data_IF_431283798016
#
_entry.id   IF_431283798016
#
_cell.length_a   1.000
_cell.length_b   1.000
_cell.length_c   1.000
_cell.angle_alpha   90.00
_cell.angle_beta   90.00
_cell.angle_gamma   90.00
#
_symmetry.space_group_name_H-M   'P 1'
#
loop_
_entity.id
_entity.type
_entity.pdbx_description
1 polymer ?
#
# COMPACT_ATOMS: atom_id res chain seq x y z
N UNK A 1 -4.17 -20.57 -1.69
CA UNK A 1 -4.72 -20.65 -0.57
C UNK A 1 -4.94 -19.18 -0.01
N UNK A 2 -6.07 -18.74 0.41
CA UNK A 2 -6.38 -17.34 0.97
C UNK A 2 -6.15 -17.72 2.32
N UNK A 3 -5.31 -17.92 3.23
CA UNK A 3 -5.09 -18.43 4.63
C UNK A 3 -5.74 -17.21 5.56
N UNK A 4 -4.31 -16.02 5.71
CA UNK A 4 -4.52 -15.09 6.42
C UNK A 4 -5.54 -13.48 6.37
N UNK A 5 -5.31 -13.30 8.02
CA UNK A 5 -6.31 -12.56 8.13
C UNK A 5 -6.00 -10.81 7.43
N UNK A 6 -6.45 -10.07 6.01
CA UNK A 6 -6.37 -8.93 5.93
C UNK A 6 -7.13 -7.60 6.94
N UNK A 7 -5.95 -6.82 7.36
CA UNK A 7 -6.36 -6.08 8.18
C UNK A 7 -6.26 -4.82 7.86
N UNK A 8 -7.30 -3.47 6.97
CA UNK A 8 -7.70 -2.69 6.65
C UNK A 8 -7.17 -1.35 7.78
N UNK A 9 -6.17 -0.73 7.58
CA UNK A 9 -6.19 0.67 8.63
C UNK A 9 -5.98 1.70 7.75
N UNK A 10 -7.49 2.48 7.97
CA UNK A 10 -7.16 4.13 7.47
C UNK A 10 -6.36 5.33 7.56
N UNK A 11 -6.28 6.14 6.70
CA UNK A 11 -5.40 7.33 7.18
C UNK A 11 -6.18 8.43 8.00
N UNK A 12 -5.42 9.26 8.40
CA UNK A 12 -6.19 10.22 8.96
C UNK A 12 -7.55 11.06 8.11
N UNK A 13 -8.73 11.50 8.76
CA UNK A 13 -9.95 11.50 8.23
C UNK A 13 -10.58 10.46 7.48
N UNK A 14 -10.18 8.90 7.22
CA UNK A 14 -10.51 7.71 6.43
C UNK A 14 -11.48 7.32 7.31
N UNK A 15 -11.89 7.70 8.75
CA UNK A 15 -12.95 6.65 9.55
C UNK A 15 -13.98 7.61 9.63
N UNK A 16 -15.54 6.82 9.38
CA UNK A 16 -16.97 8.17 10.24
C UNK A 16 -16.32 7.81 11.76
N UNK A 17 -17.08 9.27 12.29
CA UNK A 17 -17.05 9.35 13.78
C UNK A 17 -18.65 9.73 13.82
N UNK A 18 -19.22 8.99 15.18
CA UNK A 18 -20.44 9.32 15.75
C UNK A 18 -20.11 10.07 16.64
N UNK A 19 -21.40 10.97 17.20
CA UNK A 19 -21.68 11.19 18.53
C UNK A 19 -22.18 10.12 19.28
N UNK A 20 -22.09 10.35 20.86
CA UNK A 20 -23.23 9.65 21.46
C UNK A 20 -24.20 8.96 21.41
N UNK A 21 -24.95 10.29 20.62
CA UNK A 21 -26.68 10.18 19.93
C UNK A 21 -26.59 9.45 18.77
N UNK A 22 -25.16 8.74 18.21
CA UNK A 22 -25.39 8.16 17.04
C UNK A 22 -25.15 8.63 15.55
N UNK A 23 -25.07 10.27 15.83
CA UNK A 23 -25.36 10.97 14.45
C UNK A 23 -24.27 11.27 13.98
N UNK A 24 -23.75 11.01 12.70
CA UNK A 24 -22.36 11.19 11.94
C UNK A 24 -22.05 12.90 12.03
N UNK A 25 -20.89 12.72 13.26
CA UNK A 25 -20.23 14.09 13.27
C UNK A 25 -18.94 13.93 11.66
N UNK A 26 -18.92 12.66 11.03
CA UNK A 26 -17.96 12.95 10.19
C UNK A 26 -18.32 11.87 9.18
N UNK A 27 -19.35 12.41 8.54
CA UNK A 27 -19.64 11.58 7.06
C UNK A 27 -20.81 12.44 6.19
N UNK A 28 -20.85 13.53 5.73
CA UNK A 28 -21.67 14.10 5.26
C UNK A 28 -22.09 14.00 3.74
N UNK A 29 -22.95 13.80 3.31
CA UNK A 29 -23.07 13.47 2.03
C UNK A 29 -23.17 14.50 0.71
N UNK A 30 -23.29 14.84 -0.40
CA UNK A 30 -23.70 15.40 -0.86
C UNK A 30 -25.19 16.48 -0.96
N UNK A 31 -25.68 15.76 -0.79
CA UNK A 31 -27.09 15.64 -0.47
C UNK A 31 -27.65 16.00 0.75
N UNK A 32 -26.96 16.33 1.09
CA UNK A 32 -27.07 16.85 3.22
C UNK A 32 -26.11 18.66 3.07
N UNK A 33 -25.55 18.61 1.69
CA UNK A 33 -24.89 19.66 1.72
C UNK A 33 -25.39 20.91 1.88
N UNK A 34 -27.10 21.41 1.01
CA UNK A 34 -28.11 22.16 1.25
C UNK A 34 -28.28 22.55 3.01
N UNK A 35 -28.24 21.40 3.99
CA UNK A 35 -28.17 21.72 5.47
C UNK A 35 -27.12 22.16 5.91
N UNK A 36 -26.38 22.12 5.24
CA UNK A 36 -24.57 22.47 5.97
C UNK A 36 -24.33 23.74 6.02
N UNK A 37 -24.74 24.30 5.30
CA UNK A 37 -24.28 25.93 4.97
C UNK A 37 -24.66 26.86 6.22
N UNK A 38 -25.68 26.53 6.85
CA UNK A 38 -26.28 27.03 8.41
C UNK A 38 -25.68 26.70 9.59
N UNK A 39 -24.73 25.10 9.12
CA UNK A 39 -24.41 24.77 10.57
C UNK A 39 -22.94 24.23 10.66
N UNK A 40 -22.25 24.53 9.66
CA UNK A 40 -20.70 24.31 9.43
C UNK A 40 -19.92 25.18 11.25
N UNK A 41 -19.80 25.59 11.38
CA UNK A 41 -19.37 26.15 12.69
C UNK A 41 -19.21 24.84 13.76
N UNK A 42 -20.57 24.43 14.16
CA UNK A 42 -20.66 23.71 15.12
C UNK A 42 -19.86 21.91 14.75
N UNK A 43 -19.80 22.03 13.43
CA UNK A 43 -19.46 20.90 13.09
C UNK A 43 -17.78 20.46 13.39
N UNK A 44 -17.03 22.11 13.55
CA UNK A 44 -15.81 21.45 13.83
C UNK A 44 -15.44 21.92 15.00
N UNK A 45 -16.53 22.55 15.72
CA UNK A 45 -16.32 22.70 17.36
C UNK A 45 -16.65 21.25 18.10
N UNK A 46 -17.27 20.63 17.38
CA UNK A 46 -17.36 18.62 17.26
C UNK A 46 -15.85 17.96 17.83
N UNK A 47 -15.50 18.60 16.09
CA UNK A 47 -14.03 17.63 16.02
C UNK A 47 -12.99 18.25 16.94
N UNK A 48 -13.34 19.44 17.74
CA UNK A 48 -11.94 19.94 18.69
C UNK A 48 -12.36 18.94 19.94
N UNK A 49 -10.75 18.85 19.93
CA UNK A 49 -11.13 17.94 21.56
C UNK A 49 -10.13 19.24 22.64
N UNK A 50 -10.48 18.62 23.76
CA UNK A 50 -10.20 19.39 25.32
C UNK A 50 -8.68 19.47 25.26
N UNK A 51 -8.57 20.57 25.65
CA UNK A 51 -6.77 20.98 25.71
C UNK A 51 -5.92 20.16 26.71
N UNK A 52 -4.66 19.59 26.64
CA UNK A 52 -4.14 18.55 27.37
C UNK A 52 -4.22 17.24 26.96
N UNK A 53 -4.87 16.56 26.15
CA UNK A 53 -5.21 15.85 25.78
C UNK A 53 -4.04 15.11 25.26
N UNK A 54 -3.48 14.00 25.96
CA UNK A 54 -2.36 12.96 25.51
C UNK A 54 -2.74 12.05 25.01
N UNK A 55 -3.01 10.86 25.25
CA UNK A 55 -3.67 9.25 24.86
C UNK A 55 -4.41 9.25 25.27
N UNK A 56 -5.25 10.00 26.36
CA UNK A 56 -6.67 9.40 26.32
C UNK A 56 -7.34 9.17 25.16
N UNK A 57 -8.68 8.73 26.04
CA UNK A 57 -9.79 8.81 25.30
C UNK A 57 -10.98 9.70 25.58
N UNK A 58 -11.42 10.77 25.17
CA UNK A 58 -12.65 11.55 25.29
C UNK A 58 -13.88 10.95 26.20
N UNK A 59 -14.40 11.54 26.85
CA UNK A 59 -15.58 11.45 27.44
C UNK A 59 -16.57 12.52 27.03
N UNK A 60 -17.49 12.33 27.06
CA UNK A 60 -19.08 13.24 26.66
C UNK A 60 -18.60 13.72 25.68
N UNK A 61 -19.04 15.43 25.37
CA UNK A 61 -19.52 15.23 23.95
C UNK A 61 -18.28 15.29 22.59
N UNK A 62 -16.99 15.36 23.13
CA UNK A 62 -15.84 15.33 22.58
C UNK A 62 -15.57 13.82 22.38
N UNK A 63 -16.08 12.28 22.87
CA UNK A 63 -16.69 11.27 22.71
C UNK A 63 -16.48 10.67 21.82
N UNK A 64 -16.16 10.59 20.16
CA UNK A 64 -16.65 10.30 19.10
C UNK A 64 -16.31 8.95 18.89
N UNK A 65 -17.18 7.82 18.55
CA UNK A 65 -17.59 6.45 18.04
C UNK A 65 -16.94 6.14 16.93
N UNK A 66 -15.55 5.58 16.23
CA UNK A 66 -15.76 5.65 14.96
C UNK A 66 -16.67 4.28 14.21
N UNK A 67 -17.55 4.16 13.30
CA UNK A 67 -18.44 3.49 13.19
C UNK A 67 -18.07 2.56 11.80
N UNK A 68 -16.89 3.18 10.81
CA UNK A 68 -16.74 2.52 9.67
C UNK A 68 -15.96 3.25 8.39
N UNK A 69 -15.33 2.78 7.51
CA UNK A 69 -14.84 3.46 6.68
C UNK A 69 -14.95 4.59 5.71
N UNK A 70 -14.60 5.44 6.14
CA UNK A 70 -15.27 6.60 4.40
C UNK A 70 -15.10 6.18 2.89
N UNK A 71 -16.14 5.70 2.71
CA UNK A 71 -16.16 5.12 1.22
C UNK A 71 -16.34 5.84 0.47
N UNK A 72 -17.11 7.35 0.35
CA UNK A 72 -17.63 8.61 -0.59
C UNK A 72 -16.98 9.31 -0.81
N UNK A 73 -16.60 10.14 -1.58
CA UNK A 73 -15.58 11.51 -1.71
C UNK A 73 -17.11 12.50 -1.40
N UNK A 74 -16.18 13.15 -0.63
CA UNK A 74 -17.14 14.38 0.03
C UNK A 74 -16.90 15.56 -0.36
N UNK A 75 -17.50 16.64 -1.52
CA UNK A 75 -16.75 17.87 -1.54
C UNK A 75 -17.11 18.84 -0.60
N UNK A 76 -15.54 19.30 -0.08
CA UNK A 76 -15.95 20.53 0.73
C UNK A 76 -14.50 21.56 0.18
N UNK A 77 -15.58 22.93 0.19
CA UNK A 77 -14.49 24.11 -0.23
C UNK A 77 -13.24 24.30 -0.14
N UNK A 78 -12.14 24.20 -1.13
CA UNK A 78 -10.76 24.80 -0.74
C UNK A 78 -10.12 23.97 0.70
N UNK A 79 -10.28 22.96 0.84
CA UNK A 79 -10.23 21.39 2.11
C UNK A 79 -9.21 20.55 0.90
N UNK A 80 -8.20 19.38 1.39
CA UNK A 80 -7.62 18.49 0.42
C UNK A 80 -8.74 17.83 -0.45
N UNK A 81 -8.04 17.14 -1.43
CA UNK A 81 -8.58 16.59 -2.29
C UNK A 81 -9.22 15.14 -1.20
N UNK A 82 -10.02 14.95 -1.71
CA UNK A 82 -10.64 14.13 -0.47
C UNK A 82 -10.23 12.69 -0.41
N UNK A 83 -9.70 11.89 0.57
CA UNK A 83 -9.60 10.69 0.91
C UNK A 83 -11.00 10.04 1.20
N UNK A 84 -11.89 8.65 0.10
CA UNK A 84 -12.87 8.36 0.14
C UNK A 84 -11.38 6.89 -0.40
N UNK A 85 -12.74 6.02 -0.03
CA UNK A 85 -11.97 4.49 -0.38
C UNK A 85 -12.65 3.50 -1.05
N UNK A 86 -13.93 3.86 -1.89
CA UNK A 86 -14.90 3.19 -2.53
C UNK A 86 -13.88 1.98 -3.22
N UNK A 87 -12.88 2.30 -4.44
CA UNK A 87 -12.37 1.91 -4.80
C UNK A 87 -12.05 0.25 -4.23
N UNK A 88 -10.75 1.02 -3.41
CA UNK A 88 -10.24 -0.15 -2.06
C UNK A 88 -11.18 -1.28 -1.44
N UNK A 89 -12.64 -0.26 -1.01
CA UNK A 89 -13.57 -1.17 -0.27
C UNK A 89 -14.01 -2.10 -1.17
N UNK A 90 -14.38 -1.52 -2.31
CA UNK A 90 -14.77 -2.67 -3.15
C UNK A 90 -14.01 -3.78 -3.55
N UNK A 91 -13.06 -3.72 -4.02
CA UNK A 91 -11.80 -4.51 -4.13
C UNK A 91 -11.48 -5.59 -2.73
N UNK A 92 -11.59 -4.95 -1.55
CA UNK A 92 -11.20 -6.02 -0.71
C UNK A 92 -12.59 -6.38 -0.04
N UNK A 93 -13.85 -6.27 -0.54
CA UNK A 93 -15.31 -6.73 -0.45
C UNK A 93 -15.37 -7.68 -1.30
N UNK A 94 -14.07 -7.93 -2.41
CA UNK A 94 -14.42 -9.04 -3.28
C UNK A 94 -13.43 -10.24 -2.79
N UNK A 95 -12.33 -10.49 -1.51
CA UNK A 95 -12.05 -11.50 -1.11
C UNK A 95 -13.21 -12.25 0.06
N UNK A 96 -12.32 -13.49 0.48
CA UNK A 96 -13.44 -14.50 0.79
C UNK A 96 -14.07 -13.59 2.18
N UNK A 97 -15.62 -13.92 2.25
CA UNK A 97 -16.11 -13.38 3.61
C UNK A 97 -15.64 -13.64 4.55
N UNK A 98 -15.29 -12.69 5.71
CA UNK A 98 -14.69 -12.66 7.04
C UNK A 98 -13.37 -12.49 6.57
N UNK A 99 -12.88 -12.70 5.91
CA UNK A 99 -11.12 -12.55 5.61
C UNK A 99 -10.45 -10.80 5.96
N UNK A 100 -11.47 -10.10 5.57
CA UNK A 100 -11.38 -8.48 5.80
C UNK A 100 -11.74 -8.12 6.79
N UNK A 101 -11.24 -7.47 7.66
CA UNK A 101 -11.37 -6.77 8.98
C UNK A 101 -11.10 -5.26 8.35
N UNK A 102 -12.18 -4.32 8.69
CA UNK A 102 -11.56 -3.19 8.65
C UNK A 102 -11.62 -2.16 9.37
N UNK A 103 -10.84 -1.76 10.06
CA UNK A 103 -10.30 -1.00 11.64
C UNK A 103 -10.53 0.70 11.56
N UNK A 104 -11.64 0.94 11.61
CA UNK A 104 -11.68 2.38 12.05
C UNK A 104 -11.72 2.93 13.30
N UNK A 105 -11.46 3.86 13.02
CA UNK A 105 -10.82 4.71 14.15
C UNK A 105 -11.04 5.91 14.60
N UNK A 106 -10.71 6.19 15.77
CA UNK A 106 -10.78 8.16 16.08
C UNK A 106 -10.00 8.90 15.74
N UNK A 107 -9.71 9.39 14.44
CA UNK A 107 -8.29 9.64 13.48
C UNK A 107 -7.46 11.39 14.42
N UNK A 108 -8.26 11.75 15.28
CA UNK A 108 -8.10 12.88 15.80
C UNK A 108 -7.29 12.50 17.16
N UNK A 109 -7.18 11.62 17.65
CA UNK A 109 -6.34 10.91 18.81
C UNK A 109 -5.11 10.56 18.90
N UNK A 110 -4.23 10.30 19.49
CA UNK A 110 -2.90 10.14 19.36
C UNK A 110 -2.19 8.95 18.51
N UNK A 111 -1.49 8.26 17.90
CA UNK A 111 -1.49 7.21 16.91
C UNK A 111 -0.86 6.20 18.37
N UNK A 112 -0.57 6.69 19.58
CA UNK A 112 -0.50 5.43 20.56
C UNK A 112 -1.91 4.79 20.82
N UNK A 113 -2.80 5.77 21.17
CA UNK A 113 -4.04 5.55 21.41
C UNK A 113 -4.85 4.71 20.35
N UNK A 114 -4.56 5.21 19.24
CA UNK A 114 -4.99 4.31 17.84
C UNK A 114 -4.38 2.81 17.63
N UNK A 115 -2.70 2.61 18.18
CA UNK A 115 -2.58 1.49 18.47
C UNK A 115 -2.76 0.80 19.07
N UNK A 116 -3.07 0.88 20.18
CA UNK A 116 -3.78 0.21 21.86
C UNK A 116 -5.21 -0.03 20.90
N UNK A 117 -6.01 0.59 20.45
CA UNK A 117 -7.04 0.45 19.96
C UNK A 117 -6.82 -0.89 18.74
N UNK A 118 -6.29 -0.54 18.29
CA UNK A 118 -5.28 -1.43 17.00
C UNK A 118 -5.51 -3.11 17.35
N UNK A 119 -4.38 -2.94 18.74
CA UNK A 119 -4.13 -4.21 19.36
C UNK A 119 -5.39 -4.98 19.62
N UNK A 120 -6.50 -4.46 19.95
CA UNK A 120 -7.83 -5.01 20.82
C UNK A 120 -8.36 -5.57 19.82
N UNK A 121 -8.44 -5.17 18.87
CA UNK A 121 -9.21 -5.07 16.98
C UNK A 121 -8.56 -6.26 16.61
N UNK A 122 -7.39 -6.68 16.51
CA UNK A 122 -6.64 -7.63 15.80
C UNK A 122 -7.11 -8.88 16.73
N UNK A 123 -6.52 -8.68 17.89
CA UNK A 123 -6.72 -10.17 18.61
C UNK A 123 -7.75 -10.24 18.55
N UNK A 124 -9.09 -9.65 18.67
CA UNK A 124 -10.66 -10.31 18.60
C UNK A 124 -10.69 -10.51 16.57
N UNK A 125 -10.07 -9.95 15.99
CA UNK A 125 -10.92 -10.30 14.57
C UNK A 125 -9.74 -11.61 14.08
N UNK A 126 -8.58 -11.91 14.68
CA UNK A 126 -7.97 -12.64 13.99
C UNK A 126 -7.87 -14.28 15.23
N UNK A 127 -9.09 -13.91 16.32
CA UNK A 127 -9.41 -15.40 16.94
C UNK A 127 -10.45 -15.31 16.41
N UNK A 128 -11.56 -14.76 15.84
CA UNK A 128 -12.52 -14.90 15.27
C UNK A 128 -12.02 -15.95 13.58
N UNK A 129 -10.94 -15.43 13.10
CA UNK A 129 -10.69 -15.68 11.62
C UNK A 129 -9.72 -17.43 11.88
N UNK A 130 -9.34 -17.44 13.23
CA UNK A 130 -8.59 -18.44 13.45
C UNK A 130 -9.69 -19.80 13.75
N UNK A 131 -10.50 -19.45 14.16
CA UNK A 131 -11.50 -20.30 14.65
C UNK A 131 -12.60 -20.41 13.44
N UNK A 132 -12.46 -19.71 12.23
CA UNK A 132 -13.30 -20.40 11.23
C UNK A 132 -12.22 -20.95 10.33
N UNK A 133 -10.88 -20.63 10.10
CA UNK A 133 -9.96 -21.75 9.62
C UNK A 133 -9.62 -22.97 10.39
N UNK A 134 -9.76 -22.99 11.49
CA UNK A 134 -9.80 -24.21 12.04
C UNK A 134 -11.09 -25.08 11.68
N UNK A 135 -12.22 -25.06 11.51
CA UNK A 135 -13.55 -25.40 11.56
C UNK A 135 -13.56 -26.04 10.17
N UNK A 136 -12.98 -25.05 9.33
CA UNK A 136 -12.84 -24.95 7.95
C UNK A 136 -11.59 -26.49 7.49
N UNK A 137 -10.84 -26.74 9.07
CA UNK A 137 -9.75 -27.79 8.56
C UNK A 137 -8.13 -27.36 8.28
N UNK A 138 -8.34 -26.05 7.73
CA UNK A 138 -7.15 -25.21 7.47
C UNK A 138 -6.08 -26.05 8.68
N UNK A 139 -5.02 -26.94 8.56
CA UNK A 139 -3.74 -26.71 9.41
C UNK A 139 -2.85 -25.94 9.36
N UNK A 140 -2.58 -24.80 9.08
CA UNK A 140 -1.50 -23.76 9.26
C UNK A 140 -2.56 -22.53 10.19
N UNK A 141 -1.81 -21.79 11.38
CA UNK A 141 -2.45 -21.19 12.04
C UNK A 141 -2.47 -19.48 11.26
N UNK A 142 -3.63 -19.28 10.89
CA UNK A 142 -3.44 -17.75 10.23
C UNK A 142 -2.65 -16.51 10.75
N UNK A 143 -2.07 -15.58 10.07
CA UNK A 143 -1.28 -14.65 10.73
C UNK A 143 -2.31 -12.98 10.21
N UNK A 144 -2.04 -12.23 10.12
CA UNK A 144 -2.04 -10.97 9.71
C UNK A 144 -1.23 -10.26 8.38
N UNK A 145 -1.69 -9.52 7.58
CA UNK A 145 -1.73 -9.09 6.49
C UNK A 145 -2.52 -7.35 6.95
N UNK A 146 -1.34 -6.73 6.86
CA UNK A 146 -1.80 -5.13 7.41
C UNK A 146 -1.67 -4.76 5.71
N UNK A 147 -2.97 -3.63 5.65
CA UNK A 147 -2.99 -3.05 4.49
C UNK A 147 -3.32 -1.46 5.03
N UNK A 148 -2.35 -0.86 4.91
CA UNK A 148 -2.30 0.61 5.83
C UNK A 148 -2.28 1.82 4.47
N UNK A 149 -2.81 3.03 4.73
CA UNK A 149 -2.79 4.25 4.07
C UNK A 149 -2.50 5.30 4.85
N UNK A 150 -1.54 6.03 4.67
CA UNK A 150 -0.84 7.27 5.24
C UNK A 150 -0.20 6.95 6.90
N UNK A 151 -1.32 8.10 7.63
CA UNK A 151 -1.16 7.65 9.31
C UNK A 151 -1.53 6.41 9.67
N UNK A 152 -2.49 5.49 9.11
CA UNK A 152 -2.78 4.04 9.44
C UNK A 152 -1.53 3.35 9.86
N UNK A 153 -0.15 3.65 8.53
CA UNK A 153 0.85 3.17 8.67
C UNK A 153 1.58 3.20 9.91
N UNK A 154 1.28 4.22 10.18
CA UNK A 154 2.23 4.65 11.88
C UNK A 154 1.76 4.10 12.28
N UNK A 155 0.34 4.08 12.53
CA UNK A 155 -0.62 3.12 13.42
C UNK A 155 0.07 1.81 13.78
N UNK A 156 -0.21 1.38 13.20
CA UNK A 156 0.18 -0.26 12.49
C UNK A 156 1.90 -0.60 13.08
N UNK A 157 2.50 0.32 12.58
CA UNK A 157 3.88 -0.04 13.33
C UNK A 157 3.95 0.29 14.82
N UNK A 158 3.46 1.29 15.41
CA UNK A 158 3.28 1.38 16.76
C UNK A 158 3.52 -0.05 17.08
N UNK A 159 1.73 -0.46 16.98
CA UNK A 159 1.45 -1.72 17.25
C UNK A 159 2.49 -2.37 17.08
N UNK A 160 2.64 -2.76 16.20
CA UNK A 160 3.89 -4.00 15.93
C UNK A 160 4.88 -3.60 16.28
N UNK A 161 5.56 -2.42 16.60
CA UNK A 161 7.10 -2.42 17.21
C UNK A 161 6.91 -2.42 18.91
N UNK A 162 6.06 -1.79 19.48
CA UNK A 162 6.19 -0.70 20.90
C UNK A 162 4.99 -1.77 21.53
N UNK A 163 4.04 -1.73 20.91
CA UNK A 163 3.06 -3.35 21.56
C UNK A 163 2.53 -4.71 21.76
N UNK A 164 3.91 -4.96 20.57
CA UNK A 164 4.54 -6.54 20.69
C UNK A 164 3.22 -7.43 19.74
N UNK A 165 2.82 -6.71 18.59
CA UNK A 165 1.98 -7.37 17.54
C UNK A 165 3.00 -8.13 16.48
N UNK A 166 4.59 -8.18 16.81
CA UNK A 166 5.13 -7.98 15.77
C UNK A 166 5.08 -9.77 14.85
N UNK A 167 4.65 -10.98 16.02
CA UNK A 167 4.80 -12.63 15.67
C UNK A 167 3.70 -12.93 14.93
N UNK A 168 2.51 -11.78 14.94
CA UNK A 168 1.19 -12.27 14.06
C UNK A 168 1.02 -11.83 12.98
N UNK A 169 2.20 -10.66 12.43
CA UNK A 169 2.22 -9.88 11.82
C UNK A 169 2.36 -11.13 10.52
N UNK A 170 2.08 -11.19 8.96
CA UNK A 170 3.02 -11.77 8.38
C UNK A 170 3.69 -11.01 7.36
N UNK A 171 2.82 -9.71 6.91
CA UNK A 171 3.02 -8.43 6.12
C UNK A 171 2.42 -6.88 6.58
N UNK A 172 3.05 -6.17 6.11
CA UNK A 172 2.63 -4.69 6.24
C UNK A 172 3.07 -4.21 5.05
N UNK A 173 1.70 -4.01 4.33
CA UNK A 173 1.45 -3.23 2.93
C UNK A 173 1.62 -1.61 3.38
N UNK A 174 2.67 -0.69 2.89
CA UNK A 174 1.77 0.33 3.62
C UNK A 174 2.06 1.79 2.05
N UNK A 175 0.78 3.04 2.11
CA UNK A 175 0.51 3.38 1.46
C UNK A 175 0.67 4.80 1.73
N UNK A 176 1.47 5.42 0.76
CA UNK A 176 1.83 6.85 1.02
C UNK A 176 1.78 7.30 2.66
N UNK A 177 2.41 6.16 3.40
CA UNK A 177 2.32 6.54 4.89
C UNK A 177 4.27 7.58 5.03
N UNK A 178 3.27 8.49 5.98
CA UNK A 178 4.33 9.88 6.21
C UNK A 178 5.43 8.91 7.52
N UNK A 179 6.41 8.09 7.61
CA UNK A 179 7.34 7.36 7.92
C UNK A 179 7.70 8.48 8.49
N UNK A 180 8.60 9.37 8.23
CA UNK A 180 9.25 11.07 8.68
C UNK A 180 8.52 12.04 8.95
N UNK A 181 7.00 12.15 8.64
CA UNK A 181 6.37 13.28 8.91
C UNK A 181 6.10 13.80 8.01
N UNK A 182 5.30 14.87 7.15
CA UNK A 182 4.91 15.95 6.47
C UNK A 182 4.97 17.36 6.63
N UNK A 183 5.59 17.98 5.92
CA UNK A 183 5.34 19.53 5.96
C UNK A 183 3.89 20.09 5.89
N UNK A 184 3.13 19.35 5.49
CA UNK A 184 1.68 19.25 4.89
C UNK A 184 1.33 19.50 6.62
N UNK A 185 1.31 18.84 7.50
CA UNK A 185 0.91 19.32 8.96
C UNK A 185 1.16 20.28 9.91
N UNK A 186 2.71 20.99 9.06
CA UNK A 186 2.79 22.70 9.61
C UNK A 186 1.58 23.65 8.77
N UNK A 187 1.25 22.90 7.79
CA UNK A 187 0.87 24.24 6.92
C UNK A 187 -0.90 23.96 8.00
N UNK A 188 -1.24 22.41 7.89
CA UNK A 188 -2.70 22.56 8.31
C UNK A 188 -1.90 22.69 10.35
N UNK A 189 -1.43 23.05 10.50
CA UNK A 189 -1.89 23.86 11.96
C UNK A 189 -1.17 24.87 11.62
N UNK A 190 -1.06 25.75 11.36
CA UNK A 190 -0.49 26.93 10.87
C UNK A 190 -1.54 27.68 10.01
N UNK A 191 -2.10 27.26 9.23
CA UNK A 191 -3.04 27.21 8.65
C UNK A 191 -2.51 28.25 7.45
N UNK A 192 -1.09 27.84 7.09
CA UNK A 192 -0.41 28.54 5.74
C UNK A 192 -0.01 27.89 4.74
N UNK A 193 -1.22 27.93 3.94
CA UNK A 193 -0.79 27.15 2.64
C UNK A 193 -0.27 27.68 1.03
N UNK A 194 -0.05 27.29 0.11
CA UNK A 194 0.55 27.75 -0.68
C UNK A 194 -0.45 28.41 -1.43
N UNK A 195 -0.26 29.82 -1.39
CA UNK A 195 -1.23 30.74 -2.30
C UNK A 195 -2.03 30.01 -3.05
N UNK A 196 -4.10 30.54 -2.88
CA UNK A 196 -4.52 30.44 -3.46
C UNK A 196 -5.85 29.70 -3.13
N UNK A 197 -5.20 28.23 -2.77
CA UNK A 197 -6.58 27.33 -2.43
C UNK A 197 -7.81 27.34 -1.49
N UNK A 198 -6.99 27.93 -0.10
CA UNK A 198 -7.96 28.51 1.06
C UNK A 198 -8.42 29.40 1.26
N UNK A 199 -8.31 30.59 0.29
CA UNK A 199 -8.18 31.79 0.10
C UNK A 199 -9.79 32.01 -0.45
N UNK A 200 -10.50 30.89 -0.89
CA UNK A 200 -12.11 30.55 -1.38
C UNK A 200 -12.21 30.26 0.08
N UNK A 201 -12.21 29.89 1.19
CA UNK A 201 -12.90 29.30 2.45
C UNK A 201 -13.05 30.66 2.75
N UNK A 202 -14.59 31.14 3.90
CA UNK A 202 -14.51 31.92 4.58
C UNK A 202 -13.59 32.27 6.10
N UNK A 203 -13.02 33.20 6.31
CA UNK A 203 -12.23 33.49 7.48
C UNK A 203 -12.81 32.29 8.74
N UNK A 204 -14.09 32.53 8.84
CA UNK A 204 -14.51 31.69 10.21
C UNK A 204 -14.69 30.49 9.75
N UNK A 205 -14.02 30.00 8.96
CA UNK A 205 -14.55 28.39 8.82
C UNK A 205 -12.80 28.05 8.64
N UNK A 206 -11.76 29.05 8.02
CA UNK A 206 -10.82 28.54 8.17
C UNK A 206 -9.91 28.40 9.80
N UNK A 207 -10.60 29.64 9.97
CA UNK A 207 -10.41 29.60 11.66
C UNK A 207 -10.37 28.40 12.53
N UNK A 208 -11.72 27.95 11.90
CA UNK A 208 -12.21 26.84 12.98
C UNK A 208 -11.26 25.56 13.12
N UNK A 209 -11.29 25.40 11.48
CA UNK A 209 -10.98 23.96 11.12
C UNK A 209 -8.98 24.51 11.39
N UNK A 210 -8.21 25.07 11.55
CA UNK A 210 -6.91 25.16 12.24
C UNK A 210 -7.21 25.33 13.76
N UNK A 211 -8.61 25.91 14.51
CA UNK A 211 -8.05 25.12 15.87
C UNK A 211 -8.28 24.12 15.94
N UNK A 212 -9.53 23.23 15.13
CA UNK A 212 -9.77 21.73 15.41
C UNK A 212 -8.55 20.83 15.02
N UNK A 213 -7.90 21.32 14.09
CA UNK A 213 -6.11 20.36 13.95
C UNK A 213 -5.33 20.43 14.74
N UNK A 214 -4.99 22.28 15.57
CA UNK A 214 -4.36 22.40 16.88
C UNK A 214 -4.50 20.91 17.92
N UNK A 215 -5.89 21.43 18.17
CA UNK A 215 -6.36 20.53 19.42
C UNK A 215 -6.18 18.64 19.15
N UNK A 216 -5.85 18.42 18.16
CA UNK A 216 -5.61 16.73 17.56
C UNK A 216 -3.88 16.08 17.54
N UNK A 217 -4.00 15.65 18.41
CA UNK A 217 -2.33 15.06 18.70
C UNK A 217 -1.97 14.26 17.70
N UNK A 218 -3.11 13.66 17.11
CA UNK A 218 -2.31 12.57 15.67
C UNK A 218 -2.03 13.74 14.56
N UNK A 219 -2.31 14.93 14.67
CA UNK A 219 -1.83 15.82 13.57
C UNK A 219 -0.10 16.35 13.78
N UNK A 220 0.08 16.59 15.05
CA UNK A 220 1.02 17.00 15.55
C UNK A 220 2.41 15.66 15.78
N UNK A 221 1.70 14.76 15.31
CA UNK A 221 2.33 13.33 15.81
C UNK A 221 2.83 12.86 14.20
N UNK A 222 2.08 13.89 12.97
CA UNK A 222 2.70 14.03 11.45
C UNK A 222 3.48 14.99 11.46
N UNK A 223 4.17 15.67 11.66
CA UNK A 223 4.86 16.99 11.57
C UNK A 223 6.70 16.45 11.30
N UNK A 224 6.95 17.33 10.49
CA UNK A 224 8.21 16.66 10.15
C UNK A 224 9.47 16.52 10.62
N UNK A 225 9.81 14.93 11.33
CA UNK A 225 11.02 14.88 11.75
C UNK A 225 13.05 14.93 10.96
N UNK A 226 12.96 15.22 9.96
CA UNK A 226 13.90 15.45 9.64
C UNK A 226 14.05 16.73 9.29
N UNK A 227 15.48 16.99 8.96
CA UNK A 227 15.95 18.50 8.55
C UNK A 227 15.19 19.15 7.29
N UNK A 228 13.99 20.18 7.93
CA UNK A 228 13.93 21.00 7.06
C UNK A 228 13.09 22.49 7.29
N UNK A 229 13.52 22.47 8.30
CA UNK A 229 13.77 24.06 8.33
C UNK A 229 15.16 24.97 7.99
N UNK A 230 14.92 25.93 7.08
CA UNK A 230 15.79 27.22 6.11
C UNK A 230 15.56 28.33 6.25
N UNK A 231 16.81 28.93 6.69
CA UNK A 231 16.72 30.15 7.10
C UNK A 231 17.48 30.48 8.10
N UNK A 232 18.18 29.18 8.56
CA UNK A 232 18.65 28.69 10.34
C UNK A 232 19.65 27.63 9.33
N UNK A 233 21.08 27.53 10.78
CA UNK A 233 22.15 26.32 10.21
C UNK A 233 22.01 24.97 9.44
N UNK A 234 22.77 24.85 8.51
CA UNK A 234 22.31 23.88 8.17
C UNK A 234 21.73 22.16 8.62
N UNK A 235 20.88 21.76 8.50
CA UNK A 235 20.29 20.84 9.40
C UNK A 235 19.35 20.86 10.25
N UNK A 236 18.60 22.05 10.70
CA UNK A 236 17.80 22.44 11.67
C UNK A 236 16.49 21.79 11.43
N UNK A 237 16.03 21.05 12.68
CA UNK A 237 15.26 20.64 12.52
C UNK A 237 14.09 21.46 13.04
N UNK A 238 12.44 20.82 12.79
CA UNK A 238 11.21 21.55 13.68
C UNK A 238 11.52 21.73 14.61
N UNK A 239 11.96 21.06 15.65
CA UNK A 239 11.32 20.91 17.21
C UNK A 239 12.71 21.82 17.56
N UNK A 240 13.54 22.25 16.96
CA UNK A 240 14.91 23.25 17.59
C UNK A 240 14.20 24.46 17.18
N UNK A 241 13.19 24.94 16.34
CA UNK A 241 12.80 26.31 15.89
C UNK A 241 11.27 26.95 16.86
N UNK A 242 10.92 27.89 17.28
CA UNK A 242 9.91 28.46 17.33
C UNK A 242 9.17 28.71 16.26
N UNK A 243 7.85 28.12 16.15
CA UNK A 243 6.91 28.32 14.51
C UNK A 243 5.57 28.92 15.27
N UNK A 244 5.45 29.88 14.69
CA UNK A 244 4.42 30.81 15.05
C UNK A 244 2.77 29.64 15.74
N UNK A 245 2.12 29.95 16.48
CA UNK A 245 1.10 29.11 16.62
C UNK A 245 0.75 27.80 16.82
N UNK A 246 2.29 26.96 16.96
CA UNK A 246 2.71 26.02 17.31
C UNK A 246 2.71 25.89 18.69
N UNK A 247 1.95 24.72 19.50
CA UNK A 247 2.28 24.78 20.70
C UNK A 247 3.51 23.72 20.92
N UNK A 248 4.38 24.25 21.74
CA UNK A 248 5.87 23.73 21.90
C UNK A 248 5.67 22.23 22.30
N UNK A 249 4.55 22.21 23.50
CA UNK A 249 4.16 20.97 24.33
C UNK A 249 3.48 20.07 23.36
N UNK A 250 2.89 20.03 22.39
CA UNK A 250 2.31 19.31 21.44
C UNK A 250 3.55 18.84 20.50
N UNK A 251 4.21 19.62 20.28
CA UNK A 251 5.49 19.35 19.16
C UNK A 251 6.25 18.27 19.89
N UNK A 252 6.83 18.73 20.91
CA UNK A 252 7.53 17.43 21.60
C UNK A 252 6.79 16.42 21.90
N UNK A 253 5.55 16.37 22.82
CA UNK A 253 5.24 15.00 21.84
C UNK A 253 5.11 14.15 20.92
N UNK A 254 5.11 15.10 19.64
CA UNK A 254 5.07 14.56 18.70
C UNK A 254 6.25 13.90 17.71
N UNK A 255 7.38 14.43 18.55
CA UNK A 255 8.59 14.14 17.91
C UNK A 255 9.10 13.55 19.42
N UNK A 256 8.21 12.78 20.20
CA UNK A 256 8.41 12.38 21.46
C UNK A 256 7.63 10.85 20.74
N UNK A 257 6.58 10.80 20.59
CA UNK A 257 6.00 9.91 19.51
C UNK A 257 7.31 8.65 18.67
N UNK A 258 7.68 9.65 17.98
CA UNK A 258 8.17 9.23 16.65
C UNK A 258 9.84 8.86 17.00
N UNK A 259 10.96 8.96 18.42
CA UNK A 259 11.80 9.00 19.01
C UNK A 259 11.10 7.70 19.68
N UNK A 260 10.18 7.37 20.58
CA UNK A 260 10.03 5.89 20.80
C UNK A 260 9.87 4.93 19.62
N UNK A 261 9.10 5.02 18.62
CA UNK A 261 8.74 4.42 17.73
C UNK A 261 10.20 3.77 17.30
N UNK A 262 10.94 4.91 16.88
CA UNK A 262 12.58 4.73 15.97
C UNK A 262 13.47 4.00 16.80
N UNK A 263 13.33 3.96 18.28
CA UNK A 263 14.04 3.43 19.53
C UNK A 263 13.61 2.07 19.14
N UNK A 264 12.29 1.86 19.12
CA UNK A 264 11.86 0.46 19.27
C UNK A 264 12.26 -0.49 18.24
N UNK A 265 11.73 0.55 16.42
CA UNK A 265 12.10 -0.76 15.69
C UNK A 265 13.66 -1.00 15.77
N UNK A 266 14.68 -0.30 16.26
CA UNK A 266 16.08 -0.33 16.47
C UNK A 266 16.42 -1.45 16.90
N UNK A 267 16.28 -1.37 18.50
CA UNK A 267 16.12 -2.22 19.24
C UNK A 267 15.63 -3.26 19.23
N UNK A 268 14.30 -3.44 18.58
CA UNK A 268 14.15 -4.80 17.91
C UNK A 268 14.92 -5.63 16.88
N UNK A 269 15.10 -4.84 15.72
CA UNK A 269 15.94 -5.53 14.80
C UNK A 269 17.52 -6.06 14.92
N UNK A 270 18.22 -4.77 16.33
CA UNK A 270 19.74 -5.45 16.94
C UNK A 270 18.84 -7.11 17.78
N UNK A 271 17.98 -6.72 18.46
CA UNK A 271 17.38 -8.00 19.02
C UNK A 271 17.35 -9.12 18.20
N UNK A 272 16.71 -9.24 16.85
CA UNK A 272 16.67 -10.15 16.07
C UNK A 272 18.54 -10.56 15.44
N UNK A 273 18.39 -9.79 15.17
CA UNK A 273 19.93 -10.18 14.70
C UNK A 273 20.94 -10.77 15.23
N UNK A 274 20.99 -10.50 16.81
CA UNK A 274 21.69 -10.43 17.94
C UNK A 274 21.47 -12.20 18.14
N UNK A 275 20.16 -12.66 18.00
CA UNK A 275 19.42 -14.10 18.03
C UNK A 275 19.45 -14.94 16.48
N UNK A 276 19.65 -14.33 15.90
CA UNK A 276 19.70 -15.05 14.52
C UNK A 276 18.50 -14.90 14.04
N UNK A 277 17.59 -14.33 14.10
CA UNK A 277 16.02 -14.65 14.19
C UNK A 277 15.93 -13.67 12.39
N UNK A 278 14.93 -13.88 11.44
CA UNK A 278 14.71 -13.54 10.32
C UNK A 278 13.80 -12.51 10.71
N UNK A 279 13.75 -11.42 9.84
CA UNK A 279 12.75 -10.19 9.90
C UNK A 279 11.11 -10.72 10.86
N UNK A 280 10.36 -10.16 11.51
CA UNK A 280 9.32 -10.81 12.34
C UNK A 280 8.26 -10.59 11.23
N UNK A 281 8.10 -9.53 9.86
CA UNK A 281 6.96 -9.55 9.25
C UNK A 281 7.56 -8.91 8.04
N UNK A 282 7.17 -9.32 7.02
CA UNK A 282 7.52 -8.55 5.45
C UNK A 282 7.03 -7.22 5.31
N UNK A 283 7.86 -5.69 5.00
CA UNK A 283 7.28 -4.74 4.81
C UNK A 283 7.38 -4.41 3.63
N UNK A 284 6.37 -3.80 2.78
CA UNK A 284 6.16 -3.29 1.68
C UNK A 284 5.54 -2.02 1.32
N UNK A 285 6.63 -1.05 1.41
CA UNK A 285 6.38 0.41 1.44
C UNK A 285 5.96 0.93 0.25
N UNK A 286 4.62 1.81 -0.35
CA UNK A 286 4.37 2.28 -1.24
C UNK A 286 4.19 3.63 -1.31
N UNK A 287 5.11 4.09 -2.00
CA UNK A 287 4.82 6.15 -2.49
C UNK A 287 4.63 5.77 -3.57
N UNK A 288 3.84 7.69 -3.34
CA UNK A 288 3.42 8.64 -4.71
C UNK A 288 4.83 9.46 -5.06
N UNK A 289 4.98 9.07 -6.66
CA UNK A 289 6.04 10.32 -6.77
C UNK A 289 5.88 10.76 -8.21
N UNK A 290 5.27 12.20 -8.14
CA UNK A 290 4.83 12.62 -9.38
C UNK A 290 4.32 14.45 -8.79
N UNK A 291 3.83 14.47 -7.81
CA UNK A 291 3.27 15.66 -7.46
C UNK A 291 4.21 16.75 -6.72
N UNK A 292 4.23 18.00 -7.00
CA UNK A 292 4.96 18.83 -6.12
C UNK A 292 4.48 18.84 -4.37
N UNK A 293 5.77 18.45 -3.88
CA UNK A 293 5.64 17.89 -2.44
C UNK A 293 6.00 18.80 -1.74
N UNK A 294 5.95 19.27 -0.44
CA UNK A 294 6.44 20.51 0.27
C UNK A 294 7.54 19.83 1.12
N UNK A 295 9.04 19.83 1.37
CA UNK A 295 9.86 19.13 2.01
C UNK A 295 10.67 20.42 2.66
N UNK A 296 10.55 21.60 2.95
CA UNK A 296 10.96 22.61 3.48
C UNK A 296 10.11 23.23 4.11
N UNK A 297 10.43 24.40 5.21
CA UNK A 297 10.38 25.61 5.71
C UNK A 297 10.86 27.02 5.90
N UNK A 298 10.24 28.03 5.78
CA UNK A 298 10.92 29.24 6.92
C UNK A 298 10.48 29.47 7.15
N UNK A 299 10.87 29.81 8.56
CA UNK A 299 10.31 31.10 9.25
C UNK A 299 10.89 32.34 9.09
N UNK A 300 10.35 33.60 8.60
CA UNK A 300 11.25 34.60 8.39
C UNK A 300 10.16 36.39 8.74
N UNK A 301 10.49 36.84 9.35
CA UNK A 301 9.42 38.13 9.77
C UNK A 301 8.00 37.63 10.33
N UNK A 302 8.03 36.50 10.91
CA UNK A 302 6.77 36.44 11.29
C UNK A 302 5.66 35.34 10.12
N UNK A 303 6.56 35.09 8.72
CA UNK A 303 5.53 34.79 7.76
C UNK A 303 6.30 33.42 7.90
N UNK A 304 5.51 32.07 7.36
CA UNK A 304 5.85 31.19 6.80
C UNK A 304 6.15 30.55 5.66
N UNK A 305 6.87 29.94 4.32
CA UNK A 305 6.61 30.22 3.52
C UNK A 305 7.22 28.45 3.63
N UNK A 306 6.90 27.98 2.15
CA UNK A 306 7.32 26.35 1.93
C UNK A 306 7.89 26.27 0.30
N UNK A 307 8.48 25.36 0.72
CA UNK A 307 9.41 24.68 -0.70
C UNK A 307 9.56 23.49 -0.98
N UNK A 308 9.39 22.84 -2.04
CA UNK A 308 9.43 21.87 -2.50
C UNK A 308 11.06 21.34 -3.08
N UNK A 309 11.76 21.85 -2.65
CA UNK A 309 13.27 21.55 -3.39
C UNK A 309 14.15 22.28 -1.57
N UNK A 310 15.51 21.40 -1.87
CA UNK A 310 16.38 21.87 -1.05
C UNK A 310 17.60 22.68 -2.07
N UNK A 311 18.14 23.64 -1.33
CA UNK A 311 18.62 24.55 -1.79
C UNK A 311 20.10 23.97 -2.60
N UNK A 312 20.28 24.10 -4.04
CA UNK A 312 21.00 23.56 -5.30
C UNK A 312 20.84 22.13 -5.49
N UNK A 313 19.71 21.61 -4.82
CA UNK A 313 18.70 20.43 -5.37
C UNK A 313 17.95 20.58 -6.74
N UNK A 314 17.34 19.79 -7.07
CA UNK A 314 15.62 19.36 -8.00
C UNK A 314 14.94 19.47 -7.41
N UNK A 315 13.37 19.45 -8.02
CA UNK A 315 12.43 19.49 -7.12
C UNK A 315 12.52 18.12 -6.70
N UNK A 316 11.99 17.89 -5.37
CA UNK A 316 11.54 16.88 -4.66
C UNK A 316 10.25 16.30 -4.69
N UNK A 317 9.88 15.26 -5.31
CA UNK A 317 8.97 15.26 -5.48
C UNK A 317 8.05 14.24 -4.58
N UNK A 318 6.99 13.79 -4.46
CA UNK A 318 6.27 13.18 -3.74
C UNK A 318 5.07 12.97 -4.26
N UNK A 319 3.52 12.43 -3.45
CA UNK A 319 2.12 12.69 -3.81
C UNK A 319 1.31 13.74 -3.40
N UNK A 320 2.01 15.16 -3.18
CA UNK A 320 1.39 16.36 -3.11
C UNK A 320 1.00 16.68 -1.61
N UNK A 321 1.46 14.96 -0.42
CA UNK A 321 1.44 14.80 0.85
C UNK A 321 2.95 14.47 1.52
N UNK A 322 3.09 13.78 1.11
CA UNK A 322 4.03 12.91 1.48
C UNK A 322 4.73 12.95 1.04
N UNK A 323 6.37 13.50 1.05
CA UNK A 323 7.17 13.84 0.19
C UNK A 323 8.42 11.81 0.29
N UNK A 324 8.92 11.75 -0.90
CA UNK A 324 9.61 10.00 -1.41
C UNK A 324 10.89 10.07 -0.01
N UNK A 325 11.30 11.15 0.51
CA UNK A 325 12.06 10.26 1.85
C UNK A 325 11.17 10.31 2.78
N UNK A 326 10.20 11.33 2.98
CA UNK A 326 9.03 10.33 4.08
C UNK A 326 8.71 9.55 3.87
N UNK A 327 7.86 8.61 2.72
CA UNK A 327 7.80 7.71 2.09
C UNK A 327 8.31 6.19 2.22
N UNK A 328 9.17 6.64 2.75
CA UNK A 328 10.59 5.57 2.88
C UNK A 328 10.94 5.50 4.01
N UNK A 329 10.83 4.42 4.76
CA UNK A 329 11.26 3.84 6.29
C UNK A 329 12.23 4.27 6.68
N UNK A 330 12.43 4.69 7.73
CA UNK A 330 13.56 5.79 8.35
C UNK A 330 14.83 4.55 8.78
N UNK A 331 14.62 3.68 8.65
CA UNK A 331 15.43 2.17 9.18
C UNK A 331 15.88 1.54 7.56
N UNK A 332 15.68 2.00 6.49
CA UNK A 332 15.71 1.94 5.08
C UNK A 332 16.87 2.88 4.62
N UNK A 333 18.06 2.85 4.06
CA UNK A 333 18.88 3.49 3.54
C UNK A 333 18.86 4.27 2.40
N UNK A 334 17.91 3.75 1.49
CA UNK A 334 17.30 4.26 0.40
C UNK A 334 15.66 4.27 -0.11
N UNK A 335 15.36 4.27 -0.52
CA UNK A 335 13.94 4.26 -1.01
C UNK A 335 14.06 3.01 -2.33
N UNK A 336 14.55 2.17 -2.53
CA UNK A 336 15.13 2.07 -3.76
C UNK A 336 14.22 0.64 -3.69
N UNK A 337 13.69 -0.03 -2.18
CA UNK A 337 12.34 -0.93 -1.97
C UNK A 337 11.29 -0.67 -1.84
N UNK A 338 11.00 0.85 -2.10
CA UNK A 338 9.59 0.97 -2.19
C UNK A 338 9.22 1.10 -3.33
N UNK A 339 8.02 0.56 -3.34
CA UNK A 339 7.17 0.83 -4.67
C UNK A 339 6.25 1.94 -5.18
N UNK A 340 7.58 2.94 -6.05
CA UNK A 340 7.01 4.32 -6.39
C UNK A 340 6.22 3.80 -7.78
N UNK A 341 4.84 5.08 -7.20
CA UNK A 341 3.40 5.28 -8.55
C UNK A 341 3.57 6.85 -8.77
N UNK A 342 3.07 6.83 -9.87
CA UNK A 342 3.02 8.44 -10.28
C UNK A 342 1.50 8.70 -10.40
N UNK A 343 1.39 8.53 -8.28
CA UNK A 343 -0.25 8.65 -7.84
C UNK A 343 0.24 10.04 -7.06
N UNK A 344 -1.07 10.60 -6.94
CA UNK A 344 -0.70 11.17 -5.68
C UNK A 344 -1.40 10.32 -4.66
N UNK A 345 -1.73 11.20 -2.91
CA UNK A 345 -2.03 10.71 -1.71
C UNK A 345 -2.94 10.11 -1.62
N UNK A 346 -3.95 10.34 -2.07
CA UNK A 346 -5.87 10.14 -1.77
C UNK A 346 -5.99 9.17 -3.20
N UNK A 347 -5.02 9.41 -4.22
CA UNK A 347 -5.13 8.44 -5.53
C UNK A 347 -4.63 6.98 -5.55
N UNK A 348 -4.03 7.11 -4.51
CA UNK A 348 -2.77 5.24 -3.95
C UNK A 348 -3.71 4.54 -3.88
N UNK A 349 -4.56 4.63 -2.98
CA UNK A 349 -5.35 3.60 -2.58
C UNK A 349 -6.49 3.24 -3.22
N UNK A 350 -7.13 3.71 -4.33
CA UNK A 350 -7.50 3.83 -5.27
C UNK A 350 -7.36 3.23 -6.64
N UNK A 351 -6.04 2.78 -6.78
CA UNK A 351 -5.48 2.42 -8.14
C UNK A 351 -5.76 0.94 -8.22
N UNK A 352 -6.27 0.49 -9.50
CA UNK A 352 -6.40 -0.83 -9.81
C UNK A 352 -5.03 -1.40 -10.08
N UNK A 353 -3.71 -0.58 -10.66
CA UNK A 353 -2.66 -1.91 -10.31
C UNK A 353 -2.28 -1.88 -9.05
N UNK A 354 -2.36 -0.97 -8.18
CA UNK A 354 -2.33 -1.23 -6.93
C UNK A 354 -3.09 -2.57 -6.34
N UNK A 355 -4.40 -2.23 -6.75
CA UNK A 355 -5.26 -3.77 -5.92
C UNK A 355 -4.57 -4.76 -6.75
N UNK A 356 -4.27 -5.18 -7.95
CA UNK A 356 -3.62 -6.37 -7.88
C UNK A 356 -2.36 -6.66 -7.40
N UNK A 357 -1.65 -5.71 -7.14
CA UNK A 357 -0.60 -6.18 -6.25
C UNK A 357 -0.48 -6.40 -4.87
N UNK A 358 -1.84 -5.34 -4.44
CA UNK A 358 -2.39 -6.10 -3.31
C UNK A 358 -2.63 -7.51 -2.86
N UNK A 359 -3.54 -8.10 -4.04
CA UNK A 359 -4.16 -9.16 -4.47
C UNK A 359 -2.81 -10.20 -4.12
N UNK A 360 -1.73 -9.98 -4.94
CA UNK A 360 -0.82 -10.92 -4.82
C UNK A 360 -0.08 -10.77 -3.77
N UNK A 361 0.09 -9.64 -2.36
CA UNK A 361 0.66 -9.68 -1.21
C UNK A 361 -0.49 -10.65 -0.36
N UNK A 362 -2.02 -10.48 -0.45
CA UNK A 362 -3.05 -11.13 0.08
C UNK A 362 -2.43 -12.93 0.24
N UNK A 363 -2.69 -12.72 -1.15
CA UNK A 363 -2.53 -14.79 -1.33
C UNK A 363 -1.61 -15.21 -1.69
N UNK A 364 -0.23 -14.13 -1.27
CA UNK A 364 1.35 -15.27 -1.18
C UNK A 364 1.12 -15.49 -2.43
N UNK A 365 1.38 -15.12 -3.61
CA UNK A 365 1.22 -15.46 -4.95
C UNK A 365 1.83 -16.79 -4.70
N UNK A 366 1.38 -18.19 -4.37
CA UNK A 366 2.46 -19.11 -4.36
C UNK A 366 3.09 -20.15 -5.71
N UNK A 367 4.23 -19.61 -5.83
CA UNK A 367 5.32 -19.76 -6.67
C UNK A 367 4.93 -21.16 -7.22
N UNK A 368 4.33 -22.14 -6.53
CA UNK A 368 4.32 -23.65 -6.59
C UNK A 368 3.19 -23.45 -8.26
N UNK A 369 1.60 -23.40 -8.04
CA UNK A 369 1.40 -22.99 -9.22
C UNK A 369 2.35 -22.91 -10.42
N UNK A 370 2.93 -22.11 -10.48
CA UNK A 370 3.96 -21.51 -11.51
C UNK A 370 5.41 -22.34 -11.91
N UNK A 371 5.82 -22.52 -10.72
CA UNK A 371 6.35 -24.08 -10.59
C UNK A 371 5.72 -25.49 -11.28
N UNK A 372 4.95 -25.66 -10.85
CA UNK A 372 4.18 -26.72 -11.29
C UNK A 372 3.42 -26.46 -12.49
N UNK A 373 4.20 -25.93 -13.42
CA UNK A 373 3.35 -25.82 -14.93
C UNK A 373 1.99 -27.08 -15.10
N UNK A 374 0.45 -26.41 -14.65
CA UNK A 374 -0.04 -27.57 -15.17
C UNK A 374 -0.09 -27.93 -16.46
N UNK A 375 -0.36 -29.20 -16.38
CA UNK A 375 -0.05 -30.04 -17.72
C UNK A 375 1.15 -29.68 -18.66
N UNK A 376 1.94 -29.82 -18.99
CA UNK A 376 2.67 -29.04 -19.70
C UNK A 376 4.24 -29.80 -20.50
N UNK A 377 4.66 -29.30 -21.13
CA UNK A 377 5.95 -30.13 -22.01
C UNK A 377 6.83 -29.37 -22.63
N UNK A 378 8.11 -29.31 -22.56
CA UNK A 378 9.03 -29.06 -23.43
C UNK A 378 9.21 -29.39 -24.70
N UNK A 379 9.76 -28.82 -25.68
CA UNK A 379 10.32 -29.14 -26.84
C UNK A 379 12.01 -29.05 -27.00
N UNK A 380 12.70 -30.14 -28.23
CA UNK A 380 13.40 -29.80 -28.57
C UNK A 380 13.86 -30.58 -29.88
N UNK A 381 14.30 -28.90 -30.30
CA UNK A 381 14.58 -29.18 -32.01
C UNK A 381 15.56 -28.69 -31.94
N UNK A 382 16.10 -29.30 -33.67
CA UNK A 382 17.33 -28.78 -33.88
C UNK A 382 17.69 -27.15 -34.25
N UNK A 383 18.93 -26.28 -34.27
CA UNK A 383 19.07 -25.10 -34.79
C UNK A 383 18.50 -24.80 -36.28
N UNK A 384 19.68 -25.93 -36.54
CA UNK A 384 19.96 -26.04 -37.98
C UNK A 384 19.79 -28.06 -38.57
N UNK A 385 19.43 -28.19 -39.95
CA UNK A 385 19.43 -29.19 -40.13
C UNK A 385 20.23 -28.65 -41.63
N UNK A 386 20.82 -29.55 -42.55
CA UNK A 386 20.77 -30.19 -44.33
C UNK A 386 19.76 -30.23 -44.86
N UNK A 387 19.76 -30.03 -46.04
CA UNK A 387 18.67 -30.16 -47.15
C UNK A 387 18.50 -31.96 -46.78
N UNK A 388 17.21 -32.33 -46.91
CA UNK A 388 16.50 -34.08 -47.10
C UNK A 388 17.39 -34.51 -45.69
N UNK A 389 17.76 -34.00 -44.87
CA UNK A 389 18.20 -34.30 -43.08
C UNK A 389 16.77 -34.54 -42.75
N UNK A 390 16.45 -35.54 -41.52
CA UNK A 390 15.42 -35.84 -40.76
C UNK A 390 15.71 -34.86 -39.84
N UNK A 391 14.27 -33.54 -39.47
CA UNK A 391 14.21 -33.28 -38.24
C UNK A 391 13.80 -34.05 -37.55
N UNK A 392 14.27 -34.41 -36.22
CA UNK A 392 14.00 -34.88 -34.96
C UNK A 392 13.18 -33.97 -34.24
N UNK A 393 12.28 -33.96 -34.13
CA UNK A 393 11.32 -33.33 -32.68
C UNK A 393 11.45 -33.95 -31.36
N UNK A 394 11.89 -33.82 -30.26
CA UNK A 394 11.82 -34.30 -28.85
C UNK A 394 11.01 -33.41 -28.54
N UNK A 395 9.96 -33.76 -27.50
CA UNK A 395 9.56 -33.53 -26.13
C UNK A 395 9.41 -34.27 -25.34
N UNK A 396 9.71 -33.39 -23.81
CA UNK A 396 9.61 -34.06 -22.64
C UNK A 396 8.04 -33.20 -22.00
N UNK A 397 7.46 -34.52 -20.97
CA UNK A 397 6.62 -33.77 -20.05
C UNK A 397 7.13 -35.16 -18.88
N UNK A 398 6.04 -34.23 -17.68
CA UNK A 398 6.12 -34.81 -16.13
C UNK A 398 4.82 -35.59 -16.82
N UNK A 399 3.86 -35.79 -17.79
CA UNK A 399 2.66 -36.43 -18.03
C UNK A 399 3.11 -37.21 -19.08
N UNK A 400 3.16 -38.77 -18.78
CA UNK A 400 3.25 -40.28 -19.36
C UNK A 400 1.98 -39.85 -20.15
N UNK A 401 0.80 -39.14 -20.20
CA UNK A 401 -0.32 -39.76 -20.96
C UNK A 401 -0.77 -38.67 -21.84
N UNK A 402 0.10 -37.81 -22.18
CA UNK A 402 -0.39 -36.92 -23.06
C UNK A 402 -0.27 -37.06 -24.60
N UNK A 403 -1.24 -36.54 -25.14
CA UNK A 403 -1.40 -36.74 -26.83
C UNK A 403 -0.33 -35.65 -27.09
N UNK A 404 0.49 -35.38 -27.90
CA UNK A 404 1.13 -34.17 -28.63
C UNK A 404 1.14 -34.46 -30.35
N UNK A 405 0.91 -32.91 -31.01
CA UNK A 405 1.06 -33.27 -31.68
C UNK A 405 1.80 -31.97 -32.51
N UNK A 406 3.02 -31.65 -33.13
CA UNK A 406 3.65 -31.08 -34.03
C UNK A 406 3.64 -31.25 -35.49
N UNK A 407 3.95 -29.93 -36.07
CA UNK A 407 3.44 -29.23 -37.41
C UNK A 407 4.70 -28.37 -37.60
N UNK A 408 5.38 -29.15 -38.99
CA UNK A 408 5.88 -27.61 -39.82
C UNK A 408 5.37 -26.39 -40.11
N UNK A 409 5.60 -25.16 -39.98
CA UNK A 409 5.03 -24.23 -40.36
C UNK A 409 5.60 -23.14 -40.82
N UNK A 410 4.97 -22.79 -42.27
CA UNK A 410 6.17 -21.68 -43.05
C UNK A 410 5.85 -20.23 -41.76
N UNK A 411 6.61 -19.83 -41.49
CA UNK A 411 6.80 -18.48 -40.27
C UNK A 411 5.95 -16.87 -41.61
N UNK A 412 6.44 -17.32 -42.76
CA UNK A 412 5.80 -16.21 -43.93
C UNK A 412 4.36 -16.38 -44.31
N UNK A 413 3.73 -17.56 -44.23
CA UNK A 413 2.62 -17.59 -44.94
C UNK A 413 1.44 -18.60 -43.88
N UNK A 414 2.08 -18.62 -42.80
CA UNK A 414 1.52 -19.91 -41.99
C UNK A 414 0.91 -21.27 -42.18
N UNK A 415 1.19 -21.66 -43.71
CA UNK A 415 1.09 -23.00 -44.09
C UNK A 415 1.89 -24.01 -43.18
N UNK A 416 0.93 -25.04 -42.93
CA UNK A 416 1.81 -26.04 -42.40
C UNK A 416 1.94 -26.71 -43.35
N UNK A 417 3.56 -27.84 -43.51
CA UNK A 417 4.11 -28.10 -44.40
C UNK A 417 3.83 -29.16 -44.00
N UNK A 418 3.67 -30.23 -42.56
CA UNK A 418 3.54 -31.42 -42.23
C UNK A 418 2.87 -31.30 -40.84
N UNK A 419 1.93 -32.63 -40.50
CA UNK A 419 1.11 -32.41 -39.04
C UNK A 419 1.46 -33.64 -38.59
N UNK A 420 1.81 -34.25 -37.80
CA UNK A 420 2.36 -35.72 -37.06
C UNK A 420 2.08 -35.85 -35.56
N UNK A 421 1.56 -36.67 -35.03
CA UNK A 421 1.75 -37.21 -33.79
C UNK A 421 3.15 -37.58 -33.09
N UNK A 422 3.05 -37.24 -32.38
CA UNK A 422 4.42 -37.55 -31.11
C UNK A 422 4.46 -38.82 -30.71
N UNK A 423 5.05 -39.60 -31.16
CA UNK A 423 5.49 -40.54 -30.11
C UNK A 423 6.27 -40.76 -28.95
N UNK A 424 5.15 -41.37 -28.10
CA UNK A 424 5.54 -41.00 -26.08
C UNK A 424 6.47 -42.54 -26.22
N UNK A 425 7.42 -42.46 -25.43
CA UNK A 425 8.12 -43.71 -25.05
C UNK A 425 7.99 -44.53 -23.48
N UNK A 426 6.93 -44.20 -22.81
CA UNK A 426 6.42 -44.42 -22.06
C UNK A 426 6.95 -43.76 -20.85
N UNK A 427 8.03 -43.16 -20.49
CA UNK A 427 8.49 -42.56 -19.46
C UNK A 427 8.67 -40.73 -19.71
N UNK A 428 7.96 -40.10 -20.29
CA UNK A 428 7.67 -38.76 -20.55
C UNK A 428 8.33 -38.00 -21.53
N UNK A 429 9.05 -38.81 -22.57
CA UNK A 429 10.11 -38.63 -23.41
C UNK A 429 8.68 -39.00 -24.63
N UNK A 430 8.69 -37.92 -25.96
CA UNK A 430 8.06 -38.18 -27.03
C UNK A 430 9.02 -37.92 -28.70
N UNK A 431 8.68 -38.48 -29.29
CA UNK A 431 9.57 -38.11 -30.47
C UNK A 431 8.49 -38.04 -31.70
N UNK A 432 9.18 -37.76 -32.76
CA UNK A 432 8.53 -37.29 -34.21
C UNK A 432 9.96 -37.01 -34.93
N UNK A 433 9.49 -37.15 -36.22
CA UNK A 433 10.71 -36.92 -37.40
C UNK A 433 9.81 -36.31 -38.49
N UNK A 434 10.48 -35.03 -38.81
CA UNK A 434 9.70 -34.17 -40.32
C UNK A 434 10.84 -34.34 -41.19
N UNK A 435 10.60 -33.83 -42.56
CA UNK A 435 10.85 -33.48 -43.91
C UNK A 435 10.45 -32.10 -44.00
N UNK A 436 11.93 -31.42 -44.15
CA UNK A 436 11.52 -30.00 -45.24
C UNK A 436 12.39 -29.69 -46.07
N UNK A 437 11.95 -28.78 -46.68
CA UNK A 437 12.82 -28.21 -48.32
C UNK A 437 13.84 -27.11 -47.44
N UNK A 438 15.21 -26.50 -48.07
CA UNK A 438 15.47 -25.70 -47.73
C UNK A 438 15.08 -24.38 -47.38
N UNK A 439 14.87 -23.71 -46.33
CA UNK A 439 14.64 -22.63 -45.87
C UNK A 439 14.38 -22.04 -44.41
N UNK A 440 13.46 -21.39 -43.57
CA UNK A 440 13.15 -21.01 -42.16
C UNK A 440 11.58 -21.70 -42.03
N UNK A 441 11.76 -22.61 -40.99
CA UNK A 441 11.16 -22.72 -40.57
C UNK A 441 10.43 -23.21 -39.38
N UNK A 442 8.90 -22.90 -38.55
CA UNK A 442 8.37 -23.02 -37.20
C UNK A 442 7.93 -24.12 -36.95
N UNK A 443 8.76 -24.77 -36.12
CA UNK A 443 8.11 -26.31 -35.66
C UNK A 443 7.21 -25.96 -34.22
N UNK A 444 5.74 -26.34 -34.42
CA UNK A 444 4.69 -26.34 -33.21
C UNK A 444 4.20 -27.25 -32.92
N UNK A 445 4.53 -27.96 -31.94
CA UNK A 445 3.80 -28.75 -30.81
C UNK A 445 2.55 -28.05 -30.03
N UNK A 446 1.58 -28.85 -29.85
CA UNK A 446 0.90 -28.15 -28.98
C UNK A 446 -0.07 -30.27 -28.22
N UNK A 447 -0.50 -29.73 -27.53
CA UNK A 447 -1.40 -31.20 -27.04
C UNK A 447 -3.33 -30.84 -27.45
N UNK A 448 -3.25 -31.07 -28.01
CA UNK A 448 -4.84 -31.12 -28.83
C UNK A 448 -6.00 -31.43 -27.88
N UNK A 449 -5.69 -32.04 -27.05
CA UNK A 449 -6.63 -32.30 -25.96
C UNK A 449 -6.76 -32.01 -24.63
N UNK A 450 -5.53 -30.73 -24.19
CA UNK A 450 -5.35 -30.39 -23.48
C UNK A 450 -5.48 -28.97 -23.33
N UNK A 451 -6.26 -28.01 -23.62
CA UNK A 451 -6.78 -26.93 -24.22
C UNK A 451 -5.58 -25.68 -22.84
N UNK A 452 -5.33 -26.85 -21.95
CA UNK A 452 -4.41 -25.30 -20.86
C UNK A 452 -2.83 -25.35 -21.04
N UNK A 453 -2.86 -26.50 -21.95
CA UNK A 453 -1.44 -26.70 -22.33
C UNK A 453 -0.66 -25.41 -23.39
N UNK A 454 0.34 -25.14 -23.06
CA UNK A 454 0.56 -24.44 -24.28
C UNK A 454 1.05 -24.89 -25.13
N UNK A 455 1.10 -23.66 -26.38
CA UNK A 455 1.99 -24.50 -27.68
C UNK A 455 3.37 -24.15 -27.71
N UNK A 456 4.12 -24.91 -28.06
CA UNK A 456 5.58 -24.97 -27.67
C UNK A 456 5.71 -24.60 -29.18
N UNK A 457 6.91 -24.21 -29.28
CA UNK A 457 6.91 -23.46 -30.85
C UNK A 457 8.89 -22.93 -30.97
N UNK A 458 9.29 -23.48 -31.57
CA UNK A 458 10.93 -23.34 -31.89
C UNK A 458 11.66 -23.41 -33.60
N UNK A 459 12.52 -22.45 -33.81
CA UNK A 459 12.58 -21.95 -35.03
C UNK A 459 13.26 -22.79 -35.85
N UNK A 460 13.61 -23.60 -36.46
CA UNK A 460 14.28 -24.14 -37.44
C UNK A 460 14.80 -24.04 -38.86
N UNK A 461 16.17 -23.67 -38.61
CA UNK A 461 16.77 -23.24 -40.39
C UNK A 461 17.48 -25.15 -41.14
N UNK A 462 16.82 -25.04 -42.59
CA UNK A 462 17.01 -25.90 -43.09
C UNK A 462 18.07 -25.29 -44.25
N UNK A 463 18.98 -26.07 -44.21
CA UNK A 463 20.50 -25.80 -45.22
C UNK A 463 20.65 -26.14 -46.43
N UNK A 464 20.91 -25.13 -47.41
CA UNK A 464 21.03 -26.44 -48.64
C UNK A 464 22.04 -26.94 -48.61
#
# INVERSE_FOLDING_TARGET
MAHDLVVFVPGVLGSVLRDEEGRDVWNLSLGVAGRVLLGMERYFEQLTLPPGMADETPQGPHGLAPSGLLREPRIWPGLMPHIAYKKLAGHLDGLIEGRVAVFPYDWRLSNRNSARRLQVFVERELGRWREQCAAAGDPAEPKVVFVCHSMGGLVTRYYLEVLGGREIARSVVTLGTPYSGAVKAVQALTGTFPRGKLLRVPERLRTRLITAARSMPSVHQLLPTYQCVSGHPDGTRLDSVSVPDLDSAMVRDGFAFRRELDEHIRKNAESDRAAGRSEPYELFPVGGRGEPTAVRLSVSAGAITYADRFEKDGRWLGDGTVACVSATPPEWESGARVDWFRLGHTALPNDALLHRQLKDRYDALEHRPYQTLGVGFGIDVPEAVGAGEPVEVKAVSEETGLLLEGRLVSPVTGEVLERRRLLPDGEGGYHGVFTAPPGIWLTEVEAPRVTTAPVQRETLVVLD
#
